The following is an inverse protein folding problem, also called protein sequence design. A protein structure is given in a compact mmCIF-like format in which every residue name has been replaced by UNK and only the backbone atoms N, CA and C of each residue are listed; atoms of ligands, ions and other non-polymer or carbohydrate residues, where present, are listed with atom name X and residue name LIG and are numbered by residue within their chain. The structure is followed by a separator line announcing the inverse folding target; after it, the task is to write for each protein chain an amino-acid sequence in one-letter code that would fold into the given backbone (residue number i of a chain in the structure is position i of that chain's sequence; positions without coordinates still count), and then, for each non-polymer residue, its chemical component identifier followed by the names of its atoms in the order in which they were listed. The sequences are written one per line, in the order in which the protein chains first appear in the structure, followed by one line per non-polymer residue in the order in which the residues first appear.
data_IF_498434910085
#
_entry.id   IF_498434910085
#
_cell.length_a   1.000
_cell.length_b   1.000
_cell.length_c   1.000
_cell.angle_alpha   90.00
_cell.angle_beta   90.00
_cell.angle_gamma   90.00
#
_symmetry.space_group_name_H-M   'P 1'
#
loop_
_entity.id
_entity.type
_entity.pdbx_description
1 polymer ?
#
# COMPACT_ATOMS: atom_id res chain seq x y z
N UNK A 1 -1.61 -41.20 30.25
CA UNK A 1 -2.95 -40.69 30.14
C UNK A 1 -2.26 -39.19 29.56
N UNK A 2 -2.97 -38.27 28.16
CA UNK A 2 -2.08 -37.60 27.66
C UNK A 2 -2.08 -35.50 28.40
N UNK A 3 -1.50 -35.27 28.59
CA UNK A 3 -1.05 -34.05 28.80
C UNK A 3 -1.41 -33.14 27.48
N UNK A 4 -2.40 -32.60 27.07
CA UNK A 4 -2.36 -31.81 25.82
C UNK A 4 -1.92 -30.04 26.05
N UNK A 5 -0.98 -30.19 25.76
CA UNK A 5 0.13 -28.76 25.67
C UNK A 5 -0.79 -28.14 24.83
N UNK A 6 -1.93 -26.49 25.48
CA UNK A 6 -2.39 -26.02 24.47
C UNK A 6 -1.02 -24.77 24.19
N UNK A 7 -0.48 -25.24 22.96
CA UNK A 7 0.36 -23.95 22.25
C UNK A 7 -0.49 -23.21 21.40
N UNK A 8 -0.63 -21.97 22.34
CA UNK A 8 -1.51 -20.61 21.64
C UNK A 8 -0.22 -20.43 20.12
N UNK A 9 -0.61 -19.89 19.09
CA UNK A 9 -0.37 -19.48 17.78
C UNK A 9 0.49 -18.34 17.84
N UNK A 10 1.88 -18.37 16.97
CA UNK A 10 2.37 -16.93 17.35
C UNK A 10 1.58 -15.54 16.36
N UNK A 11 1.58 -14.49 17.83
CA UNK A 11 0.61 -13.36 17.25
C UNK A 11 2.01 -12.59 16.44
N UNK A 12 0.95 -12.18 15.49
CA UNK A 12 1.80 -11.23 14.60
C UNK A 12 1.75 -10.24 15.22
N UNK A 13 2.45 -9.30 15.06
CA UNK A 13 2.71 -7.90 15.77
C UNK A 13 2.39 -6.59 15.10
N UNK A 14 0.78 -6.86 14.98
CA UNK A 14 -0.08 -6.21 14.29
C UNK A 14 -1.41 -6.05 14.83
N UNK A 15 -1.45 -5.29 15.73
CA UNK A 15 -3.19 -5.51 16.25
C UNK A 15 -4.19 -5.19 15.32
N UNK A 16 -4.19 -4.97 13.82
CA UNK A 16 -5.21 -4.37 13.16
C UNK A 16 -5.31 -5.99 12.34
N UNK A 17 -6.91 -6.58 12.44
CA UNK A 17 -7.34 -7.92 11.71
C UNK A 17 -7.06 -7.72 9.98
N UNK A 18 -7.05 -6.74 9.46
CA UNK A 18 -7.29 -6.11 7.54
C UNK A 18 -6.14 -6.60 7.23
N UNK A 19 -4.57 -6.68 8.08
CA UNK A 19 -3.31 -7.04 7.86
C UNK A 19 -3.48 -8.63 7.32
N UNK A 20 -3.75 -9.39 8.08
CA UNK A 20 -3.90 -10.96 8.30
C UNK A 20 -4.06 -11.70 7.35
N UNK A 21 -5.01 -11.59 6.22
CA UNK A 21 -5.48 -12.61 5.40
C UNK A 21 -5.27 -12.11 4.16
N UNK A 22 -4.05 -12.40 3.05
CA UNK A 22 -3.95 -13.06 2.02
C UNK A 22 -4.45 -14.00 2.00
N UNK A 23 -5.63 -14.43 0.94
CA UNK A 23 -5.42 -15.76 0.81
C UNK A 23 -4.67 -15.97 -0.59
N UNK A 24 -4.73 -17.33 -1.16
CA UNK A 24 -4.25 -17.71 -2.49
C UNK A 24 -5.17 -16.94 -3.31
N UNK A 25 -4.60 -15.99 -3.61
CA UNK A 25 -5.63 -15.19 -4.90
C UNK A 25 -5.06 -15.55 -6.05
N UNK A 26 -6.03 -16.15 -7.03
CA UNK A 26 -6.18 -16.13 -8.63
C UNK A 26 -6.49 -14.64 -8.91
N UNK A 27 -5.83 -13.84 -9.99
CA UNK A 27 -6.69 -12.66 -9.97
C UNK A 27 -7.59 -13.08 -11.46
N UNK A 28 -8.85 -11.85 -11.52
CA UNK A 28 -10.36 -12.38 -12.36
C UNK A 28 -9.28 -12.81 -13.85
N UNK A 29 -10.06 -13.26 -14.57
CA UNK A 29 -10.04 -13.95 -15.47
C UNK A 29 -9.10 -13.24 -16.74
N UNK A 30 -9.19 -11.71 -16.50
CA UNK A 30 -8.86 -11.05 -17.29
C UNK A 30 -7.44 -10.69 -17.39
N UNK A 31 -7.09 -10.84 -15.89
CA UNK A 31 -5.65 -11.15 -15.95
C UNK A 31 -4.75 -12.27 -15.99
N UNK A 32 -5.56 -13.29 -15.63
CA UNK A 32 -5.46 -14.56 -15.66
C UNK A 32 -4.90 -14.94 -16.98
N UNK A 33 -4.62 -14.54 -18.00
CA UNK A 33 -4.03 -15.39 -19.40
C UNK A 33 -2.44 -15.21 -19.10
N UNK A 34 -2.05 -14.41 -18.30
CA UNK A 34 -0.53 -14.04 -18.11
C UNK A 34 0.24 -13.97 -16.75
N UNK A 35 -0.80 -14.02 -15.33
CA UNK A 35 -0.35 -14.33 -14.37
C UNK A 35 -0.43 -15.42 -13.99
N UNK A 36 0.87 -15.67 -12.77
CA UNK A 36 1.79 -14.76 -12.66
C UNK A 36 3.00 -14.48 -13.79
N UNK A 37 3.73 -13.24 -13.96
CA UNK A 37 4.60 -13.41 -14.86
C UNK A 37 6.00 -14.10 -14.58
N UNK A 38 6.55 -14.78 -15.63
CA UNK A 38 7.60 -15.41 -15.39
C UNK A 38 8.76 -14.28 -15.23
N UNK A 39 9.63 -15.22 -14.02
CA UNK A 39 11.03 -14.49 -13.32
C UNK A 39 12.16 -14.10 -14.34
N UNK A 40 12.32 -12.61 -13.96
CA UNK A 40 13.74 -12.04 -14.49
C UNK A 40 15.01 -13.02 -13.79
N UNK A 41 15.21 -13.16 -15.28
CA UNK A 41 16.66 -14.26 -15.02
C UNK A 41 17.80 -13.08 -14.10
N UNK A 42 18.67 -13.96 -13.86
CA UNK A 42 19.59 -13.22 -13.01
C UNK A 42 20.39 -13.79 -13.75
N UNK A 43 21.66 -13.40 -14.81
CA UNK A 43 22.48 -14.22 -16.07
C UNK A 43 23.94 -13.82 -15.28
N UNK A 44 23.74 -13.64 -14.31
CA UNK A 44 25.58 -14.15 -13.20
C UNK A 44 25.18 -14.99 -12.42
N UNK A 45 25.72 -16.15 -12.91
CA UNK A 45 25.10 -17.74 -12.47
C UNK A 45 25.69 -17.81 -10.84
N UNK A 46 26.78 -17.36 -10.59
CA UNK A 46 27.07 -16.95 -9.08
C UNK A 46 25.79 -16.30 -8.12
N UNK A 47 25.74 -14.85 -8.88
CA UNK A 47 25.05 -14.34 -8.55
C UNK A 47 23.21 -15.19 -7.79
N UNK A 48 23.01 -15.91 -8.81
CA UNK A 48 21.64 -16.46 -8.66
C UNK A 48 22.31 -17.52 -7.97
N UNK A 49 22.93 -17.76 -7.86
CA UNK A 49 23.00 -19.45 -6.73
C UNK A 49 23.33 -18.77 -5.23
N UNK A 50 23.55 -17.63 -4.61
CA UNK A 50 23.49 -16.87 -3.89
C UNK A 50 22.31 -16.19 -3.42
N UNK A 51 21.50 -15.60 -4.38
CA UNK A 51 20.33 -15.05 -4.25
C UNK A 51 19.12 -16.08 -4.33
N UNK A 52 19.25 -17.01 -5.03
CA UNK A 52 18.37 -18.18 -5.01
C UNK A 52 18.34 -19.20 -3.34
N UNK A 53 19.73 -18.90 -2.42
CA UNK A 53 19.98 -20.11 -1.68
C UNK A 53 18.81 -19.49 0.10
N UNK A 54 18.16 -19.87 0.79
CA UNK A 54 18.00 -19.62 1.58
C UNK A 54 18.51 -19.26 2.52
N UNK A 55 18.47 -18.55 3.76
CA UNK A 55 19.15 -18.13 4.65
C UNK A 55 18.04 -18.59 5.71
N UNK A 56 18.75 -20.02 5.99
CA UNK A 56 17.79 -21.32 7.47
C UNK A 56 19.28 -21.72 7.76
N UNK A 57 19.14 -22.14 8.93
CA UNK A 57 20.11 -22.72 9.70
C UNK A 57 21.11 -23.57 9.52
N UNK A 58 20.78 -24.17 7.96
CA UNK A 58 20.98 -25.62 7.16
C UNK A 58 21.28 -25.60 6.22
N UNK A 59 21.13 -24.16 5.76
CA UNK A 59 22.05 -23.93 4.56
C UNK A 59 23.78 -24.77 4.17
N UNK A 60 23.63 -25.11 3.42
CA UNK A 60 24.96 -26.05 2.90
C UNK A 60 25.99 -25.03 2.42
N UNK A 61 25.71 -23.00 2.29
CA UNK A 61 26.39 -22.01 2.54
C UNK A 61 27.72 -22.07 3.12
N UNK A 62 29.09 -21.47 2.54
CA UNK A 62 30.38 -20.94 3.18
C UNK A 62 29.60 -19.80 4.02
N UNK A 63 30.90 -19.43 5.11
CA UNK A 63 30.59 -18.05 5.86
C UNK A 63 30.35 -16.83 4.82
N UNK A 64 31.03 -17.06 3.68
CA UNK A 64 31.23 -16.01 2.33
C UNK A 64 30.22 -15.45 1.80
N UNK A 65 29.08 -16.56 1.56
CA UNK A 65 27.83 -16.95 0.65
C UNK A 65 26.56 -16.63 2.01
N UNK A 66 26.33 -16.90 2.75
CA UNK A 66 25.86 -16.23 3.68
C UNK A 66 25.45 -14.41 4.11
N UNK A 67 26.60 -14.04 4.33
CA UNK A 67 27.22 -12.70 4.10
C UNK A 67 26.56 -12.35 2.62
N UNK A 68 26.62 -12.54 1.77
CA UNK A 68 26.67 -12.27 -0.08
C UNK A 68 25.04 -12.40 -0.19
N UNK A 69 24.39 -13.41 0.47
CA UNK A 69 23.02 -13.25 0.18
C UNK A 69 22.19 -12.63 1.55
N UNK A 70 22.60 -11.81 2.71
CA UNK A 70 22.29 -11.31 3.13
C UNK A 70 22.18 -9.90 2.76
N UNK A 71 23.02 -9.59 1.93
CA UNK A 71 23.43 -8.18 1.63
C UNK A 71 22.58 -7.99 -0.23
N UNK A 72 22.19 -9.27 -0.51
CA UNK A 72 21.11 -9.13 -1.43
C UNK A 72 19.75 -9.00 -1.07
N UNK A 73 19.75 -9.61 -0.01
CA UNK A 73 18.27 -9.33 0.83
C UNK A 73 18.00 -7.67 1.01
N UNK A 74 19.27 -7.17 1.80
CA UNK A 74 19.27 -5.63 2.51
C UNK A 74 19.17 -4.96 0.99
N UNK A 75 19.88 -5.03 -0.01
CA UNK A 75 19.01 -4.72 -1.11
C UNK A 75 17.50 -4.48 -1.65
N UNK A 76 17.43 -5.56 -1.77
CA UNK A 76 15.80 -6.09 -1.94
C UNK A 76 15.18 -5.60 -1.42
N UNK A 77 15.22 -5.38 0.09
CA UNK A 77 14.10 -5.10 1.32
C UNK A 77 14.07 -3.62 0.84
N UNK A 78 14.76 -2.95 0.59
CA UNK A 78 14.90 -1.41 0.17
C UNK A 78 14.22 -1.48 -1.14
N UNK A 79 13.91 -2.50 -1.78
CA UNK A 79 13.89 -2.22 -3.30
C UNK A 79 12.11 -2.16 -3.66
N UNK A 80 12.00 -3.40 -2.66
CA UNK A 80 10.59 -3.43 -2.28
C UNK A 80 9.60 -2.44 -1.91
N UNK A 81 10.39 -1.89 -0.85
CA UNK A 81 9.81 -0.79 -0.19
C UNK A 81 9.92 0.25 -0.83
N UNK A 82 10.49 0.52 -2.16
CA UNK A 82 10.17 1.82 -3.12
C UNK A 82 9.38 1.14 -3.78
N UNK A 83 9.06 -0.18 -4.55
CA UNK A 83 8.48 -0.73 -5.47
C UNK A 83 7.19 -0.27 -5.00
N UNK A 84 6.42 -1.25 -3.96
CA UNK A 84 5.13 -0.86 -3.47
C UNK A 84 5.00 0.51 -3.05
N UNK A 85 6.08 1.53 -2.47
CA UNK A 85 5.63 2.74 -2.19
C UNK A 85 5.49 3.52 -3.48
N UNK A 86 5.81 3.18 -4.90
CA UNK A 86 5.79 3.81 -5.90
C UNK A 86 4.23 3.45 -6.83
N UNK A 87 3.74 1.96 -6.82
CA UNK A 87 2.68 1.70 -6.90
C UNK A 87 1.41 2.11 -5.92
N UNK A 88 1.75 2.20 -4.70
CA UNK A 88 0.86 2.90 -3.65
C UNK A 88 0.45 4.45 -3.88
N UNK A 89 1.39 4.78 -4.63
CA UNK A 89 1.43 6.64 -4.53
C UNK A 89 0.95 6.37 -6.26
N UNK A 90 0.44 5.80 -6.97
CA UNK A 90 0.58 6.51 -8.75
C UNK A 90 -1.38 5.24 -8.73
N UNK A 91 -1.07 4.31 -7.67
CA UNK A 91 -2.55 3.90 -8.12
C UNK A 91 -3.70 3.89 -7.17
N UNK A 92 -3.57 4.97 -5.82
CA UNK A 92 -4.00 4.89 -4.71
C UNK A 92 -4.13 6.64 -4.52
N UNK A 93 -4.26 7.49 -5.33
CA UNK A 93 -4.57 8.57 -5.13
C UNK A 93 -5.43 9.17 -4.20
N UNK A 94 -6.22 8.88 -3.96
CA UNK A 94 -7.19 9.39 -2.89
C UNK A 94 -6.92 8.95 -1.68
N UNK A 95 -5.75 8.52 -1.16
CA UNK A 95 -5.22 8.10 0.05
C UNK A 95 -4.40 8.84 0.76
N UNK A 96 -4.79 9.30 1.94
CA UNK A 96 -3.22 10.16 2.62
C UNK A 96 -2.30 9.24 3.19
N UNK A 97 -1.47 10.18 3.23
CA UNK A 97 -0.29 9.76 3.67
C UNK A 97 0.24 8.60 4.80
N UNK A 98 -1.42 8.63 5.79
CA UNK A 98 -0.87 7.87 7.03
C UNK A 98 -1.35 6.45 6.24
N UNK A 99 -2.59 6.21 5.68
CA UNK A 99 -3.37 5.15 4.63
C UNK A 99 -2.21 4.61 3.76
N UNK A 100 -1.72 5.28 2.98
CA UNK A 100 -0.29 4.59 2.10
C UNK A 100 0.63 4.26 3.21
N UNK A 101 0.90 4.50 3.85
CA UNK A 101 2.29 3.80 5.02
C UNK A 101 1.36 2.96 5.44
N UNK A 102 -0.03 2.33 6.00
CA UNK A 102 -0.39 1.22 6.71
C UNK A 102 -0.63 0.26 5.49
N UNK A 103 -0.97 1.12 4.32
CA UNK A 103 -1.19 -0.04 3.12
C UNK A 103 0.52 -0.46 2.64
N UNK A 104 1.48 0.33 2.92
CA UNK A 104 2.62 -0.91 2.50
C UNK A 104 3.24 -1.28 3.64
N UNK A 105 2.54 -1.30 5.12
CA UNK A 105 3.50 -2.18 6.02
C UNK A 105 2.32 -3.44 5.79
N UNK A 106 1.57 -3.39 5.21
CA UNK A 106 0.68 -4.73 4.65
C UNK A 106 1.13 -5.60 3.90
N UNK A 107 1.96 -4.50 2.70
CA UNK A 107 2.08 -5.45 1.55
C UNK A 107 3.89 -5.39 1.58
N UNK A 108 4.22 -5.39 2.74
CA UNK A 108 5.82 -5.74 2.99
C UNK A 108 6.08 -7.12 4.35
N UNK A 109 4.04 -7.41 4.99
CA UNK A 109 4.72 -7.94 5.80
C UNK A 109 4.98 -9.34 5.15
N UNK A 110 6.25 -9.99 5.79
CA UNK A 110 6.22 -11.12 5.44
C UNK A 110 5.28 -12.33 4.76
N UNK A 111 4.36 -12.50 5.45
CA UNK A 111 3.26 -13.80 4.72
C UNK A 111 2.56 -12.78 3.57
N UNK A 112 2.65 -11.95 3.33
CA UNK A 112 2.20 -11.30 1.57
C UNK A 112 3.19 -11.48 0.86
N UNK A 113 4.35 -10.94 1.16
CA UNK A 113 5.91 -11.33 0.49
C UNK A 113 6.00 -13.07 -0.09
N UNK A 114 5.93 -13.36 1.25
CA UNK A 114 6.13 -15.24 0.85
C UNK A 114 4.91 -15.90 0.15
N UNK A 115 4.02 -15.22 0.22
CA UNK A 115 2.71 -15.40 -1.04
C UNK A 115 3.07 -14.95 -2.40
N UNK A 116 3.81 -13.60 -2.51
CA UNK A 116 4.36 -13.51 -3.57
C UNK A 116 5.25 -14.46 -4.33
N UNK A 117 6.65 -14.61 -3.42
CA UNK A 117 7.09 -15.54 -3.87
C UNK A 117 7.02 -16.85 -4.41
N UNK A 118 5.75 -17.50 -3.59
CA UNK A 118 4.95 -18.66 -4.22
C UNK A 118 4.55 -18.76 -5.54
N UNK A 119 3.88 -17.83 -5.50
CA UNK A 119 3.36 -17.17 -6.63
C UNK A 119 3.99 -17.63 -7.90
N UNK A 120 5.66 -16.66 -8.12
CA UNK A 120 6.54 -16.76 -9.30
C UNK A 120 7.38 -17.76 -9.09
N UNK A 121 6.87 -18.75 -8.42
CA UNK A 121 7.57 -20.21 -8.84
C UNK A 121 8.89 -20.49 -7.59
N UNK A 122 9.56 -19.40 -6.99
CA UNK A 122 11.20 -18.98 -6.43
C UNK A 122 11.13 -20.78 -5.35
N UNK A 123 9.83 -20.80 -4.61
CA UNK A 123 9.78 -21.84 -3.74
C UNK A 123 10.56 -23.21 -3.80
N UNK A 124 10.68 -23.82 -5.83
CA UNK A 124 11.18 -24.63 -6.54
C UNK A 124 12.48 -25.18 -6.33
N UNK A 125 13.35 -23.57 -6.14
CA UNK A 125 14.64 -23.52 -6.25
C UNK A 125 15.14 -23.35 -4.88
N UNK A 126 14.29 -23.69 -3.52
CA UNK A 126 15.15 -23.73 -2.69
C UNK A 126 15.55 -25.62 -2.62
N UNK A 127 16.73 -25.89 -1.96
CA UNK A 127 16.86 -26.90 -1.51
C UNK A 127 16.27 -27.82 -1.24
N UNK A 128 15.63 -28.95 -1.77
CA UNK A 128 14.51 -29.79 -0.86
C UNK A 128 14.84 -30.14 0.87
N UNK A 129 14.34 -30.35 1.83
CA UNK A 129 13.87 -31.02 2.43
C UNK A 129 13.74 -32.59 2.24
N UNK A 130 13.96 -33.53 3.25
CA UNK A 130 14.14 -35.16 2.59
C UNK A 130 12.19 -35.62 3.01
N UNK A 131 11.32 -34.84 3.91
CA UNK A 131 10.40 -34.94 4.19
C UNK A 131 9.57 -33.47 4.78
N UNK A 132 8.01 -33.24 4.34
CA UNK A 132 6.86 -33.28 4.79
C UNK A 132 7.20 -31.54 5.41
N UNK A 133 7.76 -30.43 5.22
CA UNK A 133 7.96 -29.14 6.17
C UNK A 133 7.85 -28.46 4.81
N UNK A 134 6.45 -27.80 4.55
CA UNK A 134 6.36 -26.16 3.57
C UNK A 134 7.68 -25.38 4.45
N UNK A 135 8.05 -24.43 3.50
CA UNK A 135 9.36 -23.56 4.21
C UNK A 135 8.33 -22.32 4.88
N UNK A 136 8.58 -22.34 6.18
CA UNK A 136 7.92 -21.01 6.81
C UNK A 136 8.12 -20.31 5.87
N UNK A 137 7.15 -18.97 5.95
CA UNK A 137 6.57 -17.29 5.25
C UNK A 137 7.63 -16.52 5.70
N UNK A 138 8.29 -16.65 6.52
CA UNK A 138 9.74 -15.58 6.68
C UNK A 138 11.12 -16.24 5.66
N UNK A 139 11.35 -17.06 5.77
CA UNK A 139 12.11 -17.62 4.69
C UNK A 139 11.54 -17.76 3.03
N UNK A 140 10.55 -17.63 3.10
CA UNK A 140 10.35 -17.24 1.90
C UNK A 140 10.52 -15.98 1.15
N UNK A 141 9.75 -15.04 2.10
CA UNK A 141 9.80 -13.81 2.22
C UNK A 141 11.72 -13.17 1.67
N UNK A 142 12.46 -13.42 2.79
CA UNK A 142 13.82 -13.27 2.74
C UNK A 142 14.40 -13.70 0.92
N UNK A 143 13.69 -14.96 1.05
CA UNK A 143 14.26 -15.48 -0.71
C UNK A 143 13.53 -14.70 -1.40
N UNK A 144 12.54 -14.29 -1.67
CA UNK A 144 12.08 -13.34 -2.49
C UNK A 144 12.70 -12.00 -2.37
N UNK A 145 12.97 -11.24 -1.18
CA UNK A 145 13.93 -10.21 -1.17
C UNK A 145 15.36 -10.13 -2.29
N UNK A 146 16.26 -11.45 -1.42
CA UNK A 146 17.11 -11.96 -2.35
C UNK A 146 17.12 -11.73 -3.76
N UNK A 147 16.14 -12.12 -4.54
CA UNK A 147 16.12 -12.27 -5.61
C UNK A 147 15.40 -11.22 -6.22
N UNK A 148 15.00 -10.13 -5.91
CA UNK A 148 14.85 -9.03 -6.21
C UNK A 148 16.33 -8.26 -6.27
N UNK A 149 17.12 -7.86 -5.17
CA UNK A 149 18.23 -7.73 -4.81
C UNK A 149 19.28 -8.16 -6.21
N UNK A 150 19.46 -9.78 -6.07
CA UNK A 150 19.89 -10.03 -7.21
C UNK A 150 19.63 -9.57 -8.59
N UNK A 151 18.43 -9.69 -9.05
CA UNK A 151 18.01 -8.90 -10.32
C UNK A 151 18.82 -7.46 -10.74
N UNK A 152 18.40 -6.88 -9.24
CA UNK A 152 18.80 -5.72 -9.79
C UNK A 152 20.37 -4.91 -9.61
N UNK A 153 20.92 -5.86 -8.73
CA UNK A 153 22.46 -5.78 -8.61
C UNK A 153 23.56 -6.51 -10.31
N UNK A 154 22.33 -7.48 -10.88
CA UNK A 154 23.11 -8.05 -11.92
C UNK A 154 22.91 -7.29 -13.12
N UNK A 155 21.57 -6.63 -13.29
CA UNK A 155 21.34 -5.79 -14.25
C UNK A 155 21.57 -4.19 -14.21
N UNK A 156 21.92 -3.94 -13.46
CA UNK A 156 22.23 -2.52 -12.94
C UNK A 156 21.05 -1.59 -12.77
N UNK A 157 20.96 0.06 -12.72
CA UNK A 157 20.23 0.66 -12.09
C UNK A 157 18.90 0.96 -13.50
N UNK A 158 19.51 0.81 -15.36
CA UNK A 158 18.80 0.28 -15.60
C UNK A 158 17.63 -0.32 -15.98
N UNK A 159 17.73 -1.68 -15.34
CA UNK A 159 16.68 -2.49 -15.22
C UNK A 159 15.59 -2.02 -14.77
N UNK A 160 15.73 -0.85 -14.00
CA UNK A 160 14.56 -0.72 -12.58
C UNK A 160 13.36 -0.82 -13.37
N UNK A 161 12.91 -0.21 -14.75
CA UNK A 161 11.83 0.50 -15.32
C UNK A 161 11.53 -1.20 -15.58
N UNK A 162 12.28 -1.84 -16.14
CA UNK A 162 11.82 -3.52 -16.47
C UNK A 162 11.08 -4.06 -14.83
N UNK A 163 12.03 -4.10 -14.20
CA UNK A 163 11.55 -4.71 -12.83
C UNK A 163 10.23 -4.21 -11.71
N UNK A 164 10.04 -2.58 -12.37
CA UNK A 164 8.70 -2.20 -11.51
C UNK A 164 7.33 -2.61 -12.54
N UNK A 165 7.85 -2.49 -13.95
CA UNK A 165 6.52 -3.15 -14.75
C UNK A 165 6.22 -4.40 -14.31
N UNK A 166 7.52 -5.15 -14.21
CA UNK A 166 7.10 -6.45 -14.02
C UNK A 166 6.36 -6.86 -12.69
N UNK A 167 6.97 -5.52 -11.43
CA UNK A 167 6.64 -6.11 -10.54
C UNK A 167 5.08 -5.36 -10.16
N UNK A 168 4.81 -4.25 -10.77
CA UNK A 168 3.48 -3.69 -10.35
C UNK A 168 2.17 -4.40 -11.06
N UNK A 169 2.72 -5.27 -12.52
CA UNK A 169 2.20 -6.91 -12.98
C UNK A 169 1.81 -7.45 -11.40
N UNK A 170 2.57 -8.07 -10.99
CA UNK A 170 2.58 -9.18 -10.14
C UNK A 170 1.99 -8.58 -8.78
N UNK A 171 2.07 -7.22 -8.23
CA UNK A 171 1.48 -7.02 -6.53
C UNK A 171 0.32 -6.71 -6.92
N UNK A 172 -0.25 -5.93 -8.29
CA UNK A 172 -1.59 -5.07 -8.29
C UNK A 172 -2.43 -6.42 -7.99
N UNK A 173 -3.55 -7.64 -7.93
CA UNK A 173 -3.95 -8.22 -7.33
C UNK A 173 -4.20 -8.22 -5.89
N UNK A 174 -2.72 -8.08 -4.73
CA UNK A 174 -2.54 -7.58 -3.75
C UNK A 174 -2.91 -6.75 -3.05
N UNK A 175 -2.46 -5.76 -3.99
CA UNK A 175 -2.35 -4.45 -3.42
C UNK A 175 -4.37 -3.76 -3.65
N UNK A 176 -4.84 -3.97 -4.50
CA UNK A 176 -6.67 -4.50 -4.85
C UNK A 176 -7.16 -4.88 -3.76
N UNK A 177 -6.59 -5.77 -3.15
CA UNK A 177 -7.66 -6.96 -2.09
C UNK A 177 -6.77 -6.02 -0.78
N UNK A 178 -5.67 -5.32 -0.29
CA UNK A 178 -5.80 -4.44 0.72
C UNK A 178 -6.32 -3.33 0.80
N UNK A 179 -6.40 -2.64 -0.30
CA UNK A 179 -7.04 -1.49 -0.44
C UNK A 179 -8.82 -1.92 -0.04
N UNK A 180 -9.25 -3.36 -0.19
CA UNK A 180 -10.65 -3.70 -0.20
C UNK A 180 -11.04 -4.06 1.10
N UNK A 181 -9.63 -4.45 1.90
CA UNK A 181 -9.86 -4.58 3.55
C UNK A 181 -9.37 -3.70 4.00
N UNK A 182 -8.96 -2.56 3.62
CA UNK A 182 -8.43 -1.20 4.52
C UNK A 182 -9.87 -0.21 4.13
N UNK A 183 -10.59 -0.91 3.51
CA UNK A 183 -11.34 0.21 2.92
C UNK A 183 -12.66 -0.40 4.29
N UNK A 184 -12.77 -1.58 4.40
CA UNK A 184 -13.76 -2.34 4.98
C UNK A 184 -13.82 -2.28 6.33
N UNK A 185 -12.38 -2.37 6.52
CA UNK A 185 -11.82 -1.61 8.08
C UNK A 185 -12.33 -0.57 8.47
N UNK A 186 -11.57 0.64 7.84
CA UNK A 186 -12.10 1.84 7.86
C UNK A 186 -13.35 2.10 8.28
N UNK A 187 -14.57 1.74 7.20
CA UNK A 187 -15.84 1.94 7.38
C UNK A 187 -16.26 1.44 8.46
N UNK A 188 -15.95 -0.08 9.26
CA UNK A 188 -16.96 -0.46 10.43
C UNK A 188 -16.33 0.26 11.39
N UNK A 189 -15.04 1.15 11.25
CA UNK A 189 -14.46 1.78 12.39
C UNK A 189 -14.83 3.13 12.59
N UNK A 190 -15.37 3.30 11.74
CA UNK A 190 -15.87 5.04 11.34
C UNK A 190 -17.13 5.09 11.83
N UNK A 191 -18.13 3.65 11.54
CA UNK A 191 -19.23 3.83 12.21
C UNK A 191 -19.31 3.60 13.57
N UNK A 192 -18.52 2.83 14.07
CA UNK A 192 -18.40 2.59 15.43
C UNK A 192 -17.85 3.71 16.39
N UNK A 193 -17.55 4.61 15.61
CA UNK A 193 -17.19 6.07 16.48
C UNK A 193 -18.07 6.88 16.39
N UNK A 194 -19.40 6.96 16.43
CA UNK A 194 -20.37 7.11 16.21
C UNK A 194 -22.03 7.08 16.47
N UNK A 195 -22.06 6.52 17.65
CA UNK A 195 -23.35 5.81 18.08
C UNK A 195 -24.05 6.64 19.41
N UNK A 196 -24.47 7.88 18.28
CA UNK A 196 -25.41 9.22 18.38
C UNK A 196 -25.94 9.83 17.67
N UNK A 197 -26.39 10.27 16.63
CA UNK A 197 -27.32 10.93 15.91
C UNK A 197 -29.04 10.59 16.11
N UNK A 198 -30.22 10.20 16.22
CA UNK A 198 -31.38 10.58 16.53
C UNK A 198 -31.63 12.15 16.61
N UNK A 199 -32.80 12.21 15.31
CA UNK A 199 -33.27 13.18 14.98
C UNK A 199 -34.56 13.56 15.62
N UNK A 200 -34.79 13.47 17.04
CA UNK A 200 -36.50 13.96 17.26
C UNK A 200 -36.65 14.95 18.21
N UNK A 201 -37.83 15.51 18.31
CA UNK A 201 -37.98 17.06 18.65
C UNK A 201 -38.43 17.36 20.51
N UNK A 202 -38.05 18.70 20.52
CA UNK A 202 -38.66 19.79 21.12
C UNK A 202 -38.28 19.76 22.40
N UNK A 203 -38.11 21.37 22.71
CA UNK A 203 -38.30 22.00 24.43
C UNK A 203 -38.07 21.53 25.84
N UNK A 204 -37.51 22.42 26.64
CA UNK A 204 -37.42 24.08 26.67
C UNK A 204 -36.46 24.31 28.28
N UNK A 205 -36.08 25.42 27.95
CA UNK A 205 -35.52 25.55 29.78
C UNK A 205 -33.64 25.33 30.05
N UNK A 206 -33.08 25.68 30.53
CA UNK A 206 -33.03 27.19 30.86
C UNK A 206 -31.50 27.14 32.15
N UNK A 207 -30.47 28.03 31.74
CA UNK A 207 -29.78 28.70 32.61
C UNK A 207 -28.32 27.52 33.25
N UNK A 208 -27.21 27.86 33.25
CA UNK A 208 -26.21 27.62 34.28
C UNK A 208 -25.02 27.62 34.15
N UNK A 209 -24.35 28.68 34.11
CA UNK A 209 -22.66 28.38 33.98
C UNK A 209 -21.91 27.56 35.07
N UNK A 210 -21.23 26.20 34.48
CA UNK A 210 -19.96 26.57 35.45
C UNK A 210 -18.90 25.80 34.26
N UNK A 211 -17.70 25.97 34.93
CA UNK A 211 -16.28 25.40 34.52
C UNK A 211 -16.57 24.06 34.65
N UNK A 212 -16.12 22.86 34.32
CA UNK A 212 -15.89 21.67 34.00
C UNK A 212 -15.13 21.27 32.75
N UNK A 213 -13.72 21.08 32.61
CA UNK A 213 -13.06 20.28 31.75
C UNK A 213 -13.08 18.70 32.48
N UNK A 214 -13.49 17.66 31.75
CA UNK A 214 -13.13 16.23 31.91
C UNK A 214 -11.98 15.96 31.66
N UNK A 215 -11.00 15.59 32.65
CA UNK A 215 -9.63 14.94 32.77
C UNK A 215 -9.87 13.90 31.48
N UNK A 216 -8.70 13.17 30.85
CA UNK A 216 -8.29 12.55 30.28
C UNK A 216 -6.76 12.54 30.91
N UNK A 217 -6.31 11.72 31.96
CA UNK A 217 -4.81 11.87 32.10
C UNK A 217 -3.68 11.88 31.08
N UNK A 218 -2.90 12.03 30.77
CA UNK A 218 -1.26 12.32 30.37
C UNK A 218 -1.06 11.34 31.55
N UNK A 219 -0.73 10.07 30.84
CA UNK A 219 0.33 9.12 31.90
C UNK A 219 1.91 9.84 31.47
N UNK A 220 2.72 9.72 32.31
CA UNK A 220 4.39 10.88 32.40
C UNK A 220 4.93 10.40 30.85
N UNK A 221 5.55 11.45 30.64
CA UNK A 221 6.61 11.04 29.19
C UNK A 221 8.66 10.92 29.92
N UNK A 222 8.12 9.77 30.94
CA UNK A 222 9.80 9.79 31.74
C UNK A 222 10.02 8.43 31.37
N UNK A 223 9.02 7.38 31.04
CA UNK A 223 9.60 6.04 30.79
C UNK A 223 10.12 5.80 29.18
N UNK A 224 11.34 6.40 29.20
CA UNK A 224 12.76 5.86 28.86
C UNK A 224 13.56 5.03 28.94
N UNK A 225 12.92 3.68 28.90
CA UNK A 225 14.07 2.40 28.90
C UNK A 225 15.15 2.72 28.14
N UNK A 226 16.15 2.88 28.73
CA UNK A 226 17.78 2.90 27.87
C UNK A 226 18.84 2.07 28.43
N UNK A 227 20.06 1.26 27.87
CA UNK A 227 20.20 0.58 26.78
C UNK A 227 21.13 -0.54 27.32
N UNK A 228 21.80 -1.41 26.50
CA UNK A 228 22.96 -2.41 26.33
C UNK A 228 22.10 -4.30 26.70
N UNK A 229 22.36 -4.65 25.82
CA UNK A 229 23.57 -5.74 25.03
C UNK A 229 23.35 -6.41 24.23
N UNK A 230 24.82 -6.07 23.06
CA UNK A 230 25.35 -6.16 21.74
C UNK A 230 24.31 -6.69 20.44
N UNK A 231 24.98 -5.42 19.84
CA UNK A 231 24.75 -5.14 18.02
C UNK A 231 25.59 -6.00 17.24
N UNK A 232 25.26 -6.10 15.88
CA UNK A 232 25.22 -5.04 14.98
C UNK A 232 24.74 -5.37 13.59
N UNK A 233 23.64 -4.89 12.75
CA UNK A 233 23.71 -3.48 12.19
C UNK A 233 22.97 -3.52 11.04
N UNK A 234 21.65 -2.67 10.80
CA UNK A 234 21.33 -1.30 10.33
C UNK A 234 20.41 -0.54 10.74
N UNK A 235 20.75 0.32 11.06
CA UNK A 235 19.03 1.47 11.29
C UNK A 235 19.04 2.66 10.30
N UNK A 236 17.67 3.21 10.59
CA UNK A 236 17.98 4.59 10.49
C UNK A 236 17.18 4.81 8.94
N UNK A 237 15.70 5.07 9.12
CA UNK A 237 15.47 6.39 8.51
C UNK A 237 14.23 7.35 9.78
N UNK A 238 14.91 8.12 9.92
CA UNK A 238 14.58 9.20 10.61
C UNK A 238 13.38 10.02 10.65
N UNK A 239 12.34 9.57 11.43
CA UNK A 239 11.07 10.13 11.82
C UNK A 239 11.01 11.78 11.59
N UNK A 240 10.84 12.08 10.13
CA UNK A 240 10.28 13.74 9.84
C UNK A 240 9.05 14.15 10.62
N UNK A 241 8.96 14.07 11.92
CA UNK A 241 7.92 14.19 12.64
C UNK A 241 8.53 15.62 13.37
N UNK A 242 8.52 16.56 12.88
CA UNK A 242 8.62 18.16 13.31
C UNK A 242 8.53 19.64 12.49
N UNK A 243 7.51 19.52 11.26
CA UNK A 243 7.65 20.16 10.41
C UNK A 243 6.28 20.10 9.71
N UNK A 244 5.14 20.54 10.18
CA UNK A 244 4.32 20.85 9.70
C UNK A 244 2.86 20.88 10.08
N UNK A 245 2.55 21.23 11.49
CA UNK A 245 1.37 21.85 11.96
C UNK A 245 0.32 22.43 11.19
N UNK A 246 0.75 22.73 10.27
CA UNK A 246 -0.29 23.58 9.09
C UNK A 246 -0.30 22.96 7.51
N UNK A 247 -1.05 22.10 7.58
CA UNK A 247 -1.38 21.17 6.09
C UNK A 247 -2.07 19.51 6.12
N UNK A 248 -3.01 19.36 6.81
CA UNK A 248 -4.36 18.44 7.00
C UNK A 248 -5.47 19.38 6.30
N UNK A 249 -5.11 19.57 5.10
CA UNK A 249 -6.52 19.32 3.89
C UNK A 249 -6.51 17.56 4.02
N UNK A 250 -8.07 17.59 4.04
CA UNK A 250 -8.32 16.84 3.84
C UNK A 250 -8.98 16.33 2.83
N UNK A 251 -9.24 14.60 1.84
CA UNK A 251 -9.39 14.74 0.55
C UNK A 251 -9.88 15.12 -0.52
N UNK A 252 -9.10 16.29 -1.13
CA UNK A 252 -9.69 16.79 -1.49
C UNK A 252 -10.94 16.98 -2.90
N UNK A 253 -11.92 17.38 -2.29
CA UNK A 253 -12.96 17.44 -3.40
C UNK A 253 -12.39 18.56 -4.82
N UNK A 254 -11.34 18.23 -5.26
CA UNK A 254 -11.14 18.81 -6.89
C UNK A 254 -12.06 19.41 -7.68
N UNK A 255 -13.40 18.82 -7.68
CA UNK A 255 -14.65 19.54 -8.02
C UNK A 255 -15.07 20.97 -7.36
N UNK A 256 -15.25 20.75 -5.95
CA UNK A 256 -15.28 22.14 -5.05
C UNK A 256 -13.91 23.16 -5.50
N UNK A 257 -13.05 22.86 -5.78
CA UNK A 257 -11.42 23.62 -6.02
C UNK A 257 -11.79 24.17 -7.07
N UNK A 258 -12.02 23.42 -8.15
CA UNK A 258 -12.62 24.03 -9.38
C UNK A 258 -13.09 24.92 -9.63
N UNK A 259 -14.58 24.66 -9.03
CA UNK A 259 -15.51 25.67 -8.78
C UNK A 259 -15.07 26.82 -8.04
N UNK A 260 -14.34 26.87 -6.90
CA UNK A 260 -13.91 27.83 -6.22
C UNK A 260 -12.83 28.78 -7.23
N UNK A 261 -11.91 28.36 -7.79
CA UNK A 261 -11.20 28.93 -8.82
C UNK A 261 -11.33 29.60 -10.02
N UNK A 262 -13.22 28.86 -10.56
CA UNK A 262 -13.54 29.43 -11.75
C UNK A 262 -14.21 30.77 -11.11
N UNK A 263 -14.92 30.84 -10.07
CA UNK A 263 -16.08 32.01 -8.91
C UNK A 263 -14.29 32.73 -8.55
N UNK A 264 -13.45 33.12 -8.47
CA UNK A 264 -12.35 33.98 -7.79
C UNK A 264 -11.79 34.44 -9.47
N UNK A 265 -11.58 33.52 -10.35
CA UNK A 265 -11.00 34.30 -11.53
C UNK A 265 -12.39 34.51 -12.54
N UNK A 266 -13.66 34.47 -12.04
CA UNK A 266 -14.40 35.47 -12.89
C UNK A 266 -15.25 34.44 -14.35
N UNK A 267 -14.35 32.94 -14.53
CA UNK A 267 -15.36 32.48 -15.35
C UNK A 267 -16.99 32.29 -15.07
N UNK A 268 -17.70 32.27 -16.64
CA UNK A 268 -18.84 32.39 -16.56
C UNK A 268 -19.44 30.65 -16.32
N UNK A 269 -18.89 29.89 -17.16
CA UNK A 269 -19.70 28.47 -17.66
C UNK A 269 -18.62 27.55 -17.54
N UNK A 270 -18.21 26.84 -16.10
CA UNK A 270 -18.38 25.31 -16.24
C UNK A 270 -19.04 24.35 -16.45
N UNK A 271 -18.78 23.59 -17.22
CA UNK A 271 -19.85 22.51 -17.74
C UNK A 271 -18.56 21.32 -17.73
N UNK A 272 -19.50 20.15 -17.21
CA UNK A 272 -18.79 18.61 -17.59
C UNK A 272 -19.27 18.03 -18.42
N UNK A 273 -18.99 17.22 -18.99
CA UNK A 273 -19.54 16.33 -20.38
C UNK A 273 -19.26 14.84 -19.99
N UNK A 274 -20.15 14.12 -19.27
CA UNK A 274 -19.84 12.82 -18.98
C UNK A 274 -20.43 11.42 -20.27
N UNK A 275 -19.76 10.93 -20.20
CA UNK A 275 -19.87 9.89 -21.13
C UNK A 275 -19.76 8.62 -20.64
N UNK A 276 -20.34 7.72 -20.68
CA UNK A 276 -20.60 6.47 -20.08
C UNK A 276 -19.71 5.22 -21.43
N UNK A 277 -19.62 4.09 -20.55
CA UNK A 277 -19.23 3.22 -21.61
C UNK A 277 -20.75 2.06 -22.50
N UNK A 278 -21.41 2.64 -22.03
CA UNK A 278 -22.24 1.91 -22.90
C UNK A 278 -23.09 0.74 -21.64
N UNK A 279 -22.64 0.28 -20.66
CA UNK A 279 -22.79 -1.46 -20.03
C UNK A 279 -23.37 -0.88 -19.10
N UNK A 280 -24.41 -1.96 -18.12
CA UNK A 280 -25.15 -1.58 -17.64
C UNK A 280 -25.14 -2.25 -15.81
N UNK A 281 -25.52 -1.90 -14.98
CA UNK A 281 -25.83 -2.08 -13.17
C UNK A 281 -24.04 -1.86 -13.15
N UNK A 282 -23.30 -2.54 -12.42
CA UNK A 282 -21.98 -2.68 -11.90
C UNK A 282 -20.62 -2.33 -12.89
N UNK A 283 -20.97 -2.58 -14.13
CA UNK A 283 -19.84 -2.48 -14.89
C UNK A 283 -19.98 -0.90 -15.53
N UNK A 284 -20.95 -0.05 -15.26
CA UNK A 284 -21.26 1.16 -15.93
C UNK A 284 -19.65 1.50 -15.23
N UNK A 285 -19.09 2.15 -16.05
CA UNK A 285 -17.80 2.94 -16.00
C UNK A 285 -18.30 4.68 -16.71
N UNK A 286 -17.52 5.51 -16.45
CA UNK A 286 -18.02 7.09 -16.33
C UNK A 286 -16.22 7.66 -16.38
N UNK A 287 -16.28 8.10 -17.84
CA UNK A 287 -15.41 9.34 -18.50
C UNK A 287 -16.19 10.55 -18.33
N UNK A 288 -15.15 12.05 -18.02
CA UNK A 288 -15.72 13.26 -17.52
C UNK A 288 -14.65 14.31 -18.51
N UNK A 289 -15.65 15.05 -19.39
CA UNK A 289 -14.43 16.60 -20.17
C UNK A 289 -15.13 17.85 -19.42
N UNK A 290 -14.14 18.31 -19.20
CA UNK A 290 -14.38 19.81 -18.52
C UNK A 290 -13.97 20.82 -19.66
N UNK A 291 -15.29 21.88 -19.20
CA UNK A 291 -15.14 22.78 -20.37
C UNK A 291 -15.34 24.02 -19.26
N UNK A 292 -14.81 25.13 -19.84
CA UNK A 292 -14.51 26.20 -18.96
C UNK A 292 -14.77 27.39 -20.33
N UNK A 293 -15.97 28.21 -20.25
CA UNK A 293 -16.01 29.47 -21.19
C UNK A 293 -16.02 28.56 -22.87
N UNK A 294 -16.50 27.65 -22.43
CA UNK A 294 -17.04 26.77 -24.04
C UNK A 294 -14.93 26.29 -24.46
N UNK A 295 -14.09 26.28 -24.05
CA UNK A 295 -13.04 25.48 -24.03
C UNK A 295 -12.76 25.03 -23.21
N UNK A 296 -11.98 23.67 -23.94
CA UNK A 296 -11.81 22.27 -23.28
C UNK A 296 -10.47 22.63 -22.45
N UNK A 297 -10.47 21.78 -21.18
CA UNK A 297 -9.66 22.36 -20.12
C UNK A 297 -8.73 21.35 -19.28
N UNK A 298 -9.60 20.24 -19.73
CA UNK A 298 -8.68 18.68 -19.21
C UNK A 298 -10.27 17.60 -19.38
N UNK A 299 -9.77 16.52 -19.14
CA UNK A 299 -10.56 14.82 -18.50
C UNK A 299 -10.17 14.45 -18.29
N UNK A 300 -10.65 13.35 -17.70
CA UNK A 300 -10.29 12.09 -16.87
C UNK A 300 -9.20 11.22 -17.02
N UNK A 301 -8.34 11.11 -16.34
CA UNK A 301 -7.38 10.14 -16.94
C UNK A 301 -7.40 8.61 -16.92
N UNK A 302 -8.43 7.93 -16.59
CA UNK A 302 -9.22 7.02 -16.55
C UNK A 302 -10.61 6.62 -16.73
N UNK A 303 -11.23 5.67 -16.45
CA UNK A 303 -12.20 4.77 -16.09
C UNK A 303 -12.96 5.28 -14.85
N UNK A 304 -13.80 6.59 -14.69
CA UNK A 304 -14.51 6.28 -13.14
C UNK A 304 -15.31 4.89 -12.77
N UNK A 305 -15.63 4.35 -11.56
CA UNK A 305 -16.15 4.00 -11.22
C UNK A 305 -17.33 4.61 -10.90
N UNK A 306 -17.71 5.98 -10.85
CA UNK A 306 -18.94 7.04 -10.54
C UNK A 306 -18.57 8.56 -11.25
N UNK A 307 -19.49 8.78 -11.73
CA UNK A 307 -19.74 10.03 -12.20
C UNK A 307 -18.91 10.97 -11.23
N UNK A 308 -19.06 10.93 -10.06
CA UNK A 308 -18.00 11.55 -9.08
C UNK A 308 -17.24 11.90 -9.18
N UNK A 309 -16.13 10.30 -9.30
CA UNK A 309 -14.82 10.06 -9.22
C UNK A 309 -14.74 10.47 -10.60
N UNK A 310 -14.68 10.48 -12.05
CA UNK A 310 -14.51 10.91 -13.24
C UNK A 310 -14.30 12.62 -13.38
N UNK A 311 -15.16 12.88 -12.43
CA UNK A 311 -15.70 14.43 -12.66
C UNK A 311 -14.42 14.98 -11.60
N UNK A 312 -14.19 14.44 -10.74
CA UNK A 312 -13.10 14.94 -9.83
C UNK A 312 -11.36 14.42 -10.27
N UNK A 313 -11.00 13.52 -11.28
CA UNK A 313 -10.41 12.98 -12.04
C UNK A 313 -10.44 14.61 -12.73
N UNK A 314 -10.84 14.77 -14.40
CA UNK A 314 -11.09 15.68 -15.07
C UNK A 314 -10.75 16.95 -13.96
N UNK A 315 -10.85 17.75 -12.95
CA UNK A 315 -11.07 18.54 -12.40
C UNK A 315 -9.83 19.21 -11.95
N UNK A 316 -9.03 17.72 -11.17
CA UNK A 316 -7.78 17.78 -10.73
C UNK A 316 -6.69 17.92 -12.04
N UNK A 317 -6.89 17.38 -13.25
CA UNK A 317 -6.58 18.15 -14.43
C UNK A 317 -6.13 18.99 -14.90
N UNK A 318 -8.03 19.38 -15.23
CA UNK A 318 -8.29 21.32 -15.11
C UNK A 318 -7.26 22.24 -14.17
N UNK A 319 -7.23 21.75 -13.13
CA UNK A 319 -6.95 22.80 -12.12
C UNK A 319 -5.56 22.89 -12.51
N UNK A 320 -4.29 22.00 -12.61
CA UNK A 320 -3.20 21.77 -12.59
C UNK A 320 -2.71 22.42 -14.25
N UNK A 321 -3.66 22.55 -15.37
CA UNK A 321 -3.60 22.80 -16.70
C UNK A 321 -3.84 24.61 -16.22
N UNK A 322 -4.45 24.93 -15.46
CA UNK A 322 -5.17 26.65 -15.40
C UNK A 322 -4.26 26.90 -14.69
N UNK A 323 -3.53 26.45 -13.33
CA UNK A 323 -2.73 26.66 -12.62
C UNK A 323 -1.09 27.17 -13.51
N UNK A 324 -0.89 26.22 -14.55
CA UNK A 324 0.56 26.52 -15.10
C UNK A 324 0.13 27.63 -16.28
N UNK A 325 -0.76 28.07 -16.79
CA UNK A 325 -0.65 28.71 -17.71
C UNK A 325 -0.29 30.41 -17.21
N UNK A 326 0.04 30.69 -17.93
CA UNK A 326 0.86 32.20 -17.66
C UNK A 326 0.26 33.14 -17.39
#
# INVERSE_FOLDING_TARGET
MYTSSSRSPPQSRSTSPWYSRFPDLDPVEYLSRNWPPAILEIVDPELQRIAFLPRNTRSPLESTDVKHNGRAGYLGEGLLTALISDFLYTEFVEYSDDDLMAMRQALLDPVAISNLCQRVGLQSYLPGSPSDRRPDDHTLAMLFEAYIGGVYHDRGPSCYQDLREWFHFLIRPYAMMCKNNYDTYVDSHRSARDPGYSPSSSSRHGRGHASGHPDYALEDPRMIARPGTAAPGLGMYATASALDARGSRARGDYIKDLKEYCEKRRYKNLVYHDEDNGQNGDFIRWWSKVYIDGSFVGESTDWGNTKKEARAQASKVALNFLRNRP
#
